data_IF_411511565329
#
_entry.id   IF_411511565329
#
_cell.length_a   1.000
_cell.length_b   1.000
_cell.length_c   1.000
_cell.angle_alpha   90.00
_cell.angle_beta   90.00
_cell.angle_gamma   90.00
#
_symmetry.space_group_name_H-M   'P 1'
#
loop_
_entity.id
_entity.type
_entity.pdbx_description
1 polymer ?
#
# COMPACT_ATOMS: atom_id res chain seq x y z
N UNK A 1 -2.37 -3.95 24.09
CA UNK A 1 -0.85 -3.26 23.09
C UNK A 1 -1.54 -3.10 21.93
N UNK A 2 -1.61 -2.62 21.61
CA UNK A 2 -2.11 -2.45 20.13
C UNK A 2 -1.58 -3.38 18.87
N UNK A 3 -2.35 -4.47 18.25
CA UNK A 3 -1.44 -5.06 17.44
C UNK A 3 -1.59 -4.43 15.95
N UNK A 4 -0.21 -4.65 15.24
CA UNK A 4 0.09 -4.33 14.28
C UNK A 4 -0.11 -5.50 12.84
N UNK A 5 -0.96 -5.38 11.96
CA UNK A 5 -1.23 -6.09 10.80
C UNK A 5 -0.16 -5.71 9.79
N UNK A 6 0.04 -6.61 9.01
CA UNK A 6 0.20 -6.53 7.55
C UNK A 6 -0.46 -7.64 6.54
N UNK A 7 -0.76 -6.85 5.73
CA UNK A 7 -1.49 -7.99 4.55
C UNK A 7 -1.60 -7.77 3.15
N UNK A 8 -1.04 -8.59 2.59
CA UNK A 8 -0.68 -8.85 1.20
C UNK A 8 -1.97 -9.02 0.78
N UNK A 9 -2.45 -8.14 -0.47
CA UNK A 9 -3.59 -8.35 -0.88
C UNK A 9 -3.64 -9.52 -2.38
N UNK A 10 -4.81 -10.18 -2.47
CA UNK A 10 -4.63 -10.73 -3.87
C UNK A 10 -4.69 -9.85 -4.72
N UNK A 11 -4.72 -10.05 -6.23
CA UNK A 11 -4.43 -9.32 -7.38
C UNK A 11 -6.01 -9.07 -7.19
N UNK A 12 -5.22 -7.23 -7.28
CA UNK A 12 -6.45 -6.12 -7.61
C UNK A 12 -7.60 -6.55 -6.39
N UNK A 13 -6.71 -6.60 -5.24
CA UNK A 13 -7.15 -6.18 -3.80
C UNK A 13 -8.59 -6.00 -3.53
N UNK A 14 -9.19 -7.64 -3.90
CA UNK A 14 -10.53 -7.28 -3.53
C UNK A 14 -11.13 -7.33 -2.09
N UNK A 15 -10.44 -7.70 -1.21
CA UNK A 15 -10.60 -7.17 0.11
C UNK A 15 -10.84 -5.51 0.39
N UNK A 16 -9.60 -5.04 -0.05
CA UNK A 16 -9.88 -3.14 -0.10
C UNK A 16 -10.46 -2.71 -0.18
N UNK A 17 -10.94 -3.09 -1.65
CA UNK A 17 -11.77 -2.34 -2.83
C UNK A 17 -13.25 -2.18 -2.39
N UNK A 18 -13.67 -3.46 -1.80
CA UNK A 18 -15.13 -3.75 -1.61
C UNK A 18 -15.29 -3.29 0.12
N UNK A 19 -16.13 -3.81 0.45
CA UNK A 19 -16.71 -3.87 2.22
C UNK A 19 -15.46 -3.89 3.02
N UNK A 20 -14.41 -5.17 1.98
CA UNK A 20 -12.86 -5.47 2.48
C UNK A 20 -13.40 -6.70 3.61
N UNK A 21 -12.04 -7.20 3.40
CA UNK A 21 -11.61 -8.38 4.45
C UNK A 21 -10.11 -7.59 5.14
N UNK A 22 -10.41 -6.65 6.29
CA UNK A 22 -9.38 -6.28 6.93
C UNK A 22 -8.22 -7.23 7.76
N UNK A 23 -7.75 -6.54 8.95
CA UNK A 23 -7.56 -7.57 10.16
C UNK A 23 -8.05 -8.78 10.79
N UNK A 24 -7.88 -10.08 10.38
CA UNK A 24 -8.50 -10.75 11.29
C UNK A 24 -10.01 -11.48 10.00
N UNK A 25 -9.77 -11.30 9.15
CA UNK A 25 -11.04 -11.55 8.11
C UNK A 25 -12.32 -10.13 8.39
N UNK A 26 -12.44 -9.33 9.01
CA UNK A 26 -13.28 -8.75 9.33
C UNK A 26 -13.88 -7.20 8.46
N UNK A 27 -14.93 -7.44 7.95
CA UNK A 27 -15.22 -6.67 7.02
C UNK A 27 -14.80 -4.94 7.35
N UNK A 28 -14.26 -4.19 6.23
CA UNK A 28 -13.88 -3.01 7.09
C UNK A 28 -13.47 -1.45 6.46
N UNK A 29 -14.98 -1.76 5.64
CA UNK A 29 -14.97 -0.82 4.42
C UNK A 29 -13.45 -0.30 3.94
N UNK A 30 -12.84 -1.05 3.37
CA UNK A 30 -11.04 -0.37 2.87
C UNK A 30 -10.98 0.75 2.15
N UNK A 31 -11.95 0.75 0.92
CA UNK A 31 -11.74 1.80 -0.02
C UNK A 31 -11.70 3.05 0.67
N UNK A 32 -13.07 3.23 1.52
CA UNK A 32 -13.53 4.58 2.17
C UNK A 32 -12.42 4.87 2.88
N UNK A 33 -11.42 3.85 3.81
CA UNK A 33 -10.16 4.01 4.60
C UNK A 33 -9.25 4.80 3.77
N UNK A 34 -9.38 3.98 2.83
CA UNK A 34 -7.96 4.42 1.87
C UNK A 34 -7.94 5.36 1.27
N UNK A 35 -9.18 5.81 1.05
CA UNK A 35 -9.31 7.69 0.05
C UNK A 35 -9.10 8.59 1.59
N UNK A 36 -9.64 8.27 2.66
CA UNK A 36 -9.77 9.26 3.86
C UNK A 36 -7.62 9.13 4.20
N UNK A 37 -7.12 7.74 4.08
CA UNK A 37 -5.76 7.68 4.41
C UNK A 37 -4.83 8.47 3.34
N UNK A 38 -5.56 8.56 1.87
CA UNK A 38 -4.52 9.35 1.08
C UNK A 38 -4.71 10.50 1.74
N UNK A 39 -6.21 11.24 1.59
CA UNK A 39 -6.57 12.82 2.08
C UNK A 39 -5.69 13.34 3.11
N UNK A 40 -5.41 12.43 4.10
CA UNK A 40 -5.07 12.80 5.57
C UNK A 40 -3.82 12.82 5.01
N UNK A 41 -2.58 11.72 4.48
CA UNK A 41 -1.20 11.77 4.79
C UNK A 41 -0.54 12.03 3.52
N UNK A 42 -1.53 12.31 2.20
CA UNK A 42 -0.88 12.10 1.28
C UNK A 42 -0.49 13.93 0.56
N UNK A 43 -0.15 14.73 -0.34
CA UNK A 43 -0.21 16.09 -1.06
C UNK A 43 -1.00 15.62 -2.75
N UNK A 44 0.20 14.67 -2.83
CA UNK A 44 -0.55 13.60 -4.65
C UNK A 44 -1.79 13.14 -4.48
N UNK A 45 -2.21 12.53 -3.59
CA UNK A 45 -2.80 11.43 -3.77
C UNK A 45 -4.36 11.97 -3.26
N UNK A 46 -4.30 13.32 -2.81
CA UNK A 46 -6.04 13.29 -1.98
C UNK A 46 -6.81 13.91 -3.55
N UNK A 47 -7.82 14.17 -3.24
CA UNK A 47 -9.13 14.00 -4.06
C UNK A 47 -9.30 12.73 -5.02
N UNK A 48 -8.46 11.69 -4.74
CA UNK A 48 -8.93 10.39 -5.77
C UNK A 48 -10.29 10.06 -5.66
N UNK A 49 -11.16 9.97 -6.49
CA UNK A 49 -12.64 9.29 -6.22
C UNK A 49 -12.69 7.79 -5.72
N UNK A 50 -13.54 7.07 -5.73
CA UNK A 50 -13.79 6.35 -5.41
C UNK A 50 -13.69 5.19 -6.77
N UNK A 51 -13.94 5.60 -7.74
CA UNK A 51 -14.23 4.98 -8.88
C UNK A 51 -12.68 4.25 -9.18
N UNK A 52 -11.69 5.45 -9.09
CA UNK A 52 -10.33 5.94 -9.56
C UNK A 52 -9.34 4.80 -8.49
N UNK A 53 -10.12 5.14 -7.13
CA UNK A 53 -8.93 3.90 -6.57
C UNK A 53 -9.50 2.27 -6.34
N UNK A 54 -10.49 2.11 -7.22
CA UNK A 54 -10.90 0.72 -7.32
C UNK A 54 -10.20 0.48 -8.76
N UNK A 55 -9.96 1.27 -9.37
CA UNK A 55 -9.39 1.09 -10.96
C UNK A 55 -7.60 0.93 -10.24
N UNK A 56 -7.02 1.73 -9.67
CA UNK A 56 -6.04 1.98 -9.19
C UNK A 56 -5.65 0.20 -8.46
N UNK A 57 -6.79 -0.35 -7.45
CA UNK A 57 -6.19 -1.52 -6.94
C UNK A 57 -6.59 -2.33 -7.49
N UNK A 58 -7.26 -2.79 -8.68
CA UNK A 58 -7.83 -3.58 -9.96
C UNK A 58 -6.43 -4.12 -10.70
N UNK A 59 -5.74 -2.70 -11.24
CA UNK A 59 -4.37 -2.98 -11.89
C UNK A 59 -3.28 -2.67 -11.44
N UNK A 60 -3.41 -2.96 -10.54
CA UNK A 60 -2.08 -3.29 -9.00
C UNK A 60 -1.54 -4.81 -9.17
N UNK A 61 -0.30 -5.05 -9.44
CA UNK A 61 -0.04 -6.16 -9.30
C UNK A 61 0.06 -7.09 -8.19
N UNK A 62 0.37 -5.92 -7.02
CA UNK A 62 0.31 -6.47 -5.59
C UNK A 62 0.41 -5.07 -4.34
N UNK A 63 -0.86 -5.36 -3.59
CA UNK A 63 -1.32 -4.31 -3.08
C UNK A 63 -0.81 -4.87 -1.20
N UNK A 64 0.03 -4.12 -0.45
CA UNK A 64 0.43 -4.62 0.85
C UNK A 64 -0.64 -2.93 1.88
N UNK A 65 -1.18 -3.24 2.23
CA UNK A 65 -1.87 -2.87 3.58
C UNK A 65 -1.64 -3.00 5.27
N UNK A 66 -1.02 -1.88 5.95
CA UNK A 66 -0.41 -2.05 7.31
C UNK A 66 -1.47 -1.77 8.32
N UNK A 67 -1.95 -2.08 9.01
CA UNK A 67 -3.49 -2.24 10.10
C UNK A 67 -2.57 -2.03 11.49
N UNK A 68 -3.12 -0.87 12.07
CA UNK A 68 -3.12 -0.45 13.64
C UNK A 68 -4.58 -0.82 14.23
N UNK A 69 -4.74 -2.16 14.59
CA UNK A 69 -6.30 -2.88 14.89
C UNK A 69 -6.93 -2.84 13.58
N UNK A 70 -8.20 -1.93 13.56
CA UNK A 70 -9.23 -1.36 12.66
C UNK A 70 -8.64 0.22 11.84
N UNK A 71 -7.76 0.31 12.22
CA UNK A 71 -7.05 1.43 11.49
C UNK A 71 -5.97 1.39 10.66
N UNK A 72 -6.21 1.65 9.25
CA UNK A 72 -5.32 1.39 8.10
C UNK A 72 -3.86 2.74 8.26
N UNK A 73 -2.81 2.51 8.95
CA UNK A 73 -1.89 3.05 8.75
C UNK A 73 -0.75 3.16 8.00
N UNK A 74 -0.68 2.22 7.09
CA UNK A 74 0.21 2.25 5.87
C UNK A 74 -0.16 1.43 4.72
N UNK A 75 0.35 1.90 3.16
CA UNK A 75 -0.51 1.33 2.20
C UNK A 75 1.27 1.43 1.53
N UNK A 76 0.79 0.36 0.20
CA UNK A 76 2.36 0.32 -0.55
C UNK A 76 1.52 -0.23 -2.25
N UNK A 77 1.67 -0.54 -3.02
CA UNK A 77 1.63 -0.93 -3.92
C UNK A 77 2.51 -1.25 -5.43
N UNK A 78 2.31 -1.90 -6.41
CA UNK A 78 3.52 -2.45 -7.32
C UNK A 78 2.72 -2.95 -8.55
N UNK A 79 3.15 -2.27 -9.35
CA UNK A 79 2.94 -2.69 -10.77
C UNK A 79 4.06 -3.23 -11.58
N UNK A 80 4.10 -4.37 -12.23
CA UNK A 80 4.95 -5.65 -12.50
C UNK A 80 4.45 -6.44 -13.44
N UNK A 81 5.51 -6.42 -14.89
CA UNK A 81 4.98 -7.16 -16.09
C UNK A 81 5.92 -8.87 -15.41
N UNK A 82 5.81 -9.07 -14.04
CA UNK A 82 6.73 -10.13 -13.66
C UNK A 82 7.99 -11.03 -14.00
N UNK A 83 8.65 -9.93 -15.02
CA UNK A 83 9.60 -10.41 -15.74
C UNK A 83 11.14 -9.21 -15.54
N UNK A 84 10.76 -8.39 -16.51
CA UNK A 84 11.92 -7.16 -17.00
C UNK A 84 11.84 -6.10 -15.74
N UNK A 85 10.44 -5.14 -15.50
CA UNK A 85 10.41 -3.74 -14.83
C UNK A 85 9.16 -4.12 -13.94
N UNK A 86 9.15 -3.89 -12.66
CA UNK A 86 8.38 -3.27 -11.40
C UNK A 86 8.46 -2.21 -11.05
N UNK A 87 7.78 -1.50 -11.06
CA UNK A 87 7.55 -0.19 -10.26
C UNK A 87 6.83 0.18 -8.83
N UNK A 88 7.08 0.24 -7.84
CA UNK A 88 6.52 0.40 -6.51
C UNK A 88 6.09 1.75 -6.31
N UNK A 89 4.96 2.03 -6.02
CA UNK A 89 4.24 3.44 -6.15
C UNK A 89 3.32 3.66 -4.38
N UNK A 90 3.32 4.94 -4.28
CA UNK A 90 2.31 5.20 -3.38
C UNK A 90 2.62 4.53 -1.78
N UNK A 91 3.48 4.27 -1.26
CA UNK A 91 4.20 3.93 -0.01
C UNK A 91 4.23 4.76 1.04
N UNK A 92 3.24 5.30 1.53
CA UNK A 92 2.12 6.09 2.98
C UNK A 92 2.44 5.18 4.19
N UNK A 93 2.75 5.67 4.83
CA UNK A 93 2.89 5.62 6.99
C UNK A 93 2.05 7.30 7.01
N UNK A 94 1.54 6.57 7.86
CA UNK A 94 0.33 7.88 8.93
C UNK A 94 1.93 8.64 9.53
N UNK A 95 1.46 10.31 9.65
CA UNK A 95 2.81 10.43 9.71
C UNK A 95 3.21 10.33 11.14
N UNK A 96 2.26 9.97 12.18
CA UNK A 96 2.81 9.94 13.32
C UNK A 96 3.68 8.75 13.58
N UNK A 97 3.48 7.60 12.67
CA UNK A 97 4.24 6.76 12.59
C UNK A 97 5.47 6.66 11.63
N UNK A 98 5.56 7.56 11.55
CA UNK A 98 7.02 7.61 10.38
C UNK A 98 8.45 7.63 11.54
N UNK A 99 9.14 7.16 10.97
CA UNK A 99 10.68 6.93 11.45
C UNK A 99 10.31 5.79 12.27
N UNK A 100 9.95 4.73 11.82
CA UNK A 100 9.75 3.57 12.78
C UNK A 100 9.95 2.41 12.04
N UNK A 101 11.02 2.38 10.51
CA UNK A 101 10.80 2.06 9.39
C UNK A 101 9.81 1.16 9.10
N UNK A 102 8.24 1.74 9.12
CA UNK A 102 7.24 0.79 8.67
C UNK A 102 7.29 0.87 7.14
N UNK A 103 7.93 2.10 6.76
CA UNK A 103 7.86 2.00 5.02
C UNK A 103 8.84 1.34 4.53
N UNK A 104 9.95 0.76 4.87
CA UNK A 104 10.57 0.24 4.45
C UNK A 104 10.40 -1.38 4.52
N UNK A 105 9.42 -1.60 5.73
CA UNK A 105 8.84 -3.42 6.02
C UNK A 105 7.96 -3.45 5.13
N UNK A 106 6.80 -2.32 4.53
CA UNK A 106 6.33 -2.35 3.27
C UNK A 106 7.13 -2.56 2.10
N UNK A 107 7.62 -2.18 1.83
CA UNK A 107 8.88 -1.82 0.76
C UNK A 107 9.30 -3.67 0.20
N UNK A 108 10.09 -3.90 1.76
CA UNK A 108 10.63 -5.13 2.10
C UNK A 108 9.51 -6.22 1.46
N UNK A 109 7.85 -6.04 2.04
CA UNK A 109 7.04 -7.28 1.68
C UNK A 109 6.95 -7.13 0.23
N UNK A 110 6.60 -6.10 -0.42
CA UNK A 110 6.05 -5.80 -1.81
C UNK A 110 8.06 -6.49 -2.73
N UNK A 111 8.93 -6.28 -2.13
CA UNK A 111 9.98 -6.76 -3.05
C UNK A 111 9.83 -8.38 -2.98
N UNK A 112 9.38 -9.03 -1.89
CA UNK A 112 9.80 -10.22 -1.33
C UNK A 112 8.69 -10.83 -2.08
N UNK A 113 7.89 -10.60 -2.84
CA UNK A 113 7.02 -11.03 -3.44
C UNK A 113 7.23 -11.72 -4.67
N UNK A 114 6.42 -12.89 -4.93
CA UNK A 114 7.30 -13.66 -6.00
C UNK A 114 6.34 -13.47 -7.19
N UNK A 115 5.74 -12.45 -7.75
CA UNK A 115 5.37 -11.90 -8.62
C UNK A 115 6.81 -10.60 -8.92
N UNK A 116 7.77 -10.24 -7.82
CA UNK A 116 7.90 -9.19 -7.94
C UNK A 116 9.93 -9.57 -8.41
N UNK A 117 10.13 -10.23 -7.29
CA UNK A 117 11.48 -10.56 -6.54
C UNK A 117 12.47 -10.79 -7.84
N UNK A 118 11.83 -11.54 -8.76
CA UNK A 118 12.51 -11.92 -10.19
C UNK A 118 12.71 -10.62 -10.70
N UNK A 119 11.96 -9.61 -10.72
CA UNK A 119 12.39 -8.54 -12.13
C UNK A 119 13.61 -8.04 -12.12
N UNK A 120 13.95 -7.84 -13.46
CA UNK A 120 15.60 -7.68 -13.63
C UNK A 120 15.24 -5.75 -12.89
N UNK A 121 14.82 -5.17 -12.95
CA UNK A 121 14.63 -4.02 -12.40
C UNK A 121 13.14 -3.74 -11.43
N UNK A 122 13.51 -2.70 -10.48
CA UNK A 122 12.39 -2.26 -9.62
C UNK A 122 13.14 -0.74 -9.23
N UNK A 123 11.95 0.30 -9.70
CA UNK A 123 11.71 1.44 -9.58
C UNK A 123 11.29 1.84 -8.48
N UNK A 124 11.56 2.94 -7.47
CA UNK A 124 11.07 3.15 -6.66
C UNK A 124 10.43 4.98 -7.08
N UNK A 125 8.67 5.00 -7.20
CA UNK A 125 8.39 6.18 -7.54
C UNK A 125 8.23 7.11 -5.95
N UNK A 126 8.76 8.41 -5.74
CA UNK A 126 8.40 9.01 -5.20
C UNK A 126 8.32 10.18 -5.54
N UNK A 127 7.54 11.47 -4.78
CA UNK A 127 7.53 12.70 -4.89
C UNK A 127 8.53 13.62 -4.17
N UNK A 128 7.95 13.70 -3.05
CA UNK A 128 8.74 14.42 -2.26
C UNK A 128 9.49 14.08 -0.89
N UNK A 129 9.36 12.37 -1.07
CA UNK A 129 9.81 11.89 0.08
C UNK A 129 11.30 11.17 0.24
N UNK A 130 12.59 11.70 -0.32
CA UNK A 130 13.48 11.23 -0.73
C UNK A 130 14.27 10.83 0.43
N UNK A 131 13.65 11.88 1.68
CA UNK A 131 14.54 11.12 2.93
C UNK A 131 14.11 10.37 3.95
N UNK A 132 12.25 10.25 3.36
CA UNK A 132 11.85 9.08 3.99
C UNK A 132 12.37 7.32 3.15
N UNK A 133 12.87 7.56 2.01
CA UNK A 133 13.07 6.35 0.97
C UNK A 133 14.70 6.13 1.54
N UNK A 134 15.56 6.74 2.23
CA UNK A 134 16.58 6.93 2.60
C UNK A 134 16.98 6.42 3.87
N UNK A 135 16.10 6.28 4.77
CA UNK A 135 16.15 6.07 6.02
C UNK A 135 16.27 4.27 5.93
#
# INVERSE_FOLDING_TARGET
MPKLTIIRHAKGAPGLRCLGLGPYLRPTNGLIKLQKFFNKYTSWATNRSKTKLKKMLKNSSIVISLWKNQELIGFGRATSDSVFRTVIWDVVIASNLQGNGFGQLIINELMNSSLIKNSEKIYLMTTNCSEFYNQ
#
